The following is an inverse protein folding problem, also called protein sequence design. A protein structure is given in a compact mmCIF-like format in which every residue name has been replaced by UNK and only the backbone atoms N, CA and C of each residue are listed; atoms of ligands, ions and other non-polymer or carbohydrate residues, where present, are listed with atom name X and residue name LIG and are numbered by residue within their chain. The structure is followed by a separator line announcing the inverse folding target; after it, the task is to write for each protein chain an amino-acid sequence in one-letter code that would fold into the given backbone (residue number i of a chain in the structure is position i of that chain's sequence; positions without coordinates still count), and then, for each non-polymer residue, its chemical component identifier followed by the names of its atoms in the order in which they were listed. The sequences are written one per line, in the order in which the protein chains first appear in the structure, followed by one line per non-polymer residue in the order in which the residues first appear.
data_IF_803148340964
#
_entry.id   IF_803148340964
#
_cell.length_a   1.000
_cell.length_b   1.000
_cell.length_c   1.000
_cell.angle_alpha   90.00
_cell.angle_beta   90.00
_cell.angle_gamma   90.00
#
_symmetry.space_group_name_H-M   'P 1'
#
loop_
_entity.id
_entity.type
_entity.pdbx_description
1 polymer ?
#
# COMPACT_ATOMS: atom_id res chain seq x y z
N UNK A 1 13.79 -38.07 -3.81
CA UNK A 1 14.37 -37.21 -4.60
C UNK A 1 13.81 -35.44 -4.74
N UNK A 2 12.17 -35.88 -4.14
CA UNK A 2 11.41 -34.39 -4.38
C UNK A 2 11.56 -33.45 -3.12
N UNK A 3 11.84 -33.57 -2.06
CA UNK A 3 12.32 -32.70 -1.13
C UNK A 3 13.15 -30.89 -1.19
N UNK A 4 14.04 -31.62 -1.98
CA UNK A 4 15.38 -30.59 -2.17
C UNK A 4 14.54 -29.59 -3.23
N UNK A 5 14.15 -30.06 -3.73
CA UNK A 5 13.69 -29.28 -5.25
C UNK A 5 12.96 -27.67 -4.97
N UNK A 6 11.82 -28.14 -3.62
CA UNK A 6 10.74 -27.45 -3.31
C UNK A 6 11.64 -26.26 -2.20
N UNK A 7 12.52 -26.35 -1.86
CA UNK A 7 13.19 -25.47 -1.15
C UNK A 7 14.28 -24.66 -1.71
N UNK A 8 14.81 -25.36 -2.85
CA UNK A 8 15.72 -24.42 -3.91
C UNK A 8 14.66 -23.55 -4.59
N UNK A 9 13.37 -23.52 -4.70
CA UNK A 9 12.33 -22.68 -5.59
C UNK A 9 11.73 -21.66 -4.63
N UNK A 10 12.73 -21.54 -3.52
CA UNK A 10 11.93 -20.49 -2.68
C UNK A 10 12.94 -19.66 -2.49
N UNK A 11 14.13 -20.01 -2.65
CA UNK A 11 15.61 -19.05 -2.49
C UNK A 11 15.33 -18.08 -3.62
N UNK A 12 15.06 -18.37 -4.96
CA UNK A 12 14.79 -17.77 -6.23
C UNK A 12 13.99 -16.95 -6.13
N UNK A 13 12.88 -16.38 -5.14
CA UNK A 13 11.57 -15.56 -5.26
C UNK A 13 11.88 -14.66 -5.80
N UNK A 14 11.84 -14.14 -6.64
CA UNK A 14 12.33 -12.24 -7.42
C UNK A 14 11.25 -11.52 -6.15
N UNK A 15 12.11 -10.21 -5.94
CA UNK A 15 11.51 -9.51 -5.16
C UNK A 15 11.12 -8.21 -5.73
N UNK A 16 10.06 -7.66 -5.65
CA UNK A 16 9.80 -6.42 -6.12
C UNK A 16 8.94 -5.32 -5.33
N UNK A 17 9.93 -4.12 -5.51
CA UNK A 17 9.38 -2.70 -4.88
C UNK A 17 8.50 -1.95 -5.76
N UNK A 18 7.22 -1.59 -4.67
CA UNK A 18 6.38 -0.60 -5.26
C UNK A 18 5.76 0.11 -4.53
N UNK A 19 5.07 1.79 -5.23
CA UNK A 19 4.69 2.55 -4.35
C UNK A 19 3.28 2.56 -4.36
N UNK A 20 2.18 2.75 -3.70
CA UNK A 20 0.97 3.49 -4.19
C UNK A 20 1.32 5.16 -4.32
N UNK A 21 -0.03 5.61 -5.20
CA UNK A 21 0.13 6.93 -5.35
C UNK A 21 -1.31 7.20 -6.02
N UNK A 22 -1.67 8.40 -5.87
CA UNK A 22 -2.88 9.36 -5.97
C UNK A 22 -3.47 9.91 -4.71
N UNK A 23 -4.58 10.58 -5.32
CA UNK A 23 -4.99 11.87 -4.54
C UNK A 23 -5.44 11.16 -3.12
N UNK A 24 -5.64 11.95 -2.03
CA UNK A 24 -6.86 11.45 -1.18
C UNK A 24 -8.04 11.26 -1.25
N UNK A 25 -8.83 10.21 -0.43
CA UNK A 25 -9.77 9.19 -0.83
C UNK A 25 -9.93 8.46 -2.18
N UNK A 26 -8.57 8.34 -3.10
CA UNK A 26 -8.40 7.56 -4.17
C UNK A 26 -8.70 5.46 -3.74
N UNK A 27 -8.58 5.81 -2.37
CA UNK A 27 -8.50 4.01 -1.65
C UNK A 27 -7.19 3.44 -1.78
N UNK A 28 -5.71 4.21 -1.62
CA UNK A 28 -4.65 4.18 -1.64
C UNK A 28 -5.04 2.89 -0.40
N UNK A 29 -5.13 3.17 0.67
CA UNK A 29 -4.77 2.45 2.23
C UNK A 29 -5.80 1.00 2.19
N UNK A 30 -7.07 1.34 1.68
CA UNK A 30 -8.22 0.12 1.34
C UNK A 30 -7.19 -0.86 0.27
N UNK A 31 -7.07 -0.50 -0.74
CA UNK A 31 -6.12 -1.27 -1.82
C UNK A 31 -5.22 -2.17 -0.65
N UNK A 32 -4.33 -1.53 0.00
CA UNK A 32 -2.90 -1.74 0.85
C UNK A 32 -3.38 -2.83 1.56
N UNK A 33 -4.45 -2.61 2.38
CA UNK A 33 -5.35 -3.60 3.73
C UNK A 33 -5.63 -4.48 3.29
N UNK A 34 -5.99 -4.55 1.92
CA UNK A 34 -6.92 -5.83 0.71
C UNK A 34 -6.12 -6.73 0.55
N UNK A 35 -4.61 -5.89 -0.25
CA UNK A 35 -3.47 -6.64 -0.79
C UNK A 35 -2.88 -8.06 0.67
N UNK A 36 -3.05 -7.26 1.84
CA UNK A 36 -2.28 -7.79 2.99
C UNK A 36 -3.53 -8.49 3.71
N UNK A 37 -4.61 -8.40 3.86
CA UNK A 37 -5.49 -9.07 3.73
C UNK A 37 -5.48 -10.78 3.56
N UNK A 38 -5.63 -10.41 1.97
CA UNK A 38 -5.51 -11.60 0.54
C UNK A 38 -4.40 -12.31 1.01
N UNK A 39 -3.13 -11.62 1.07
CA UNK A 39 -1.77 -12.47 0.82
C UNK A 39 -1.98 -13.50 1.99
N UNK A 40 -2.73 -13.33 3.02
CA UNK A 40 -2.20 -13.35 4.59
C UNK A 40 -1.27 -13.36 5.27
N UNK A 41 -0.90 -12.33 4.78
CA UNK A 41 0.24 -11.36 5.50
C UNK A 41 0.13 -10.75 6.93
N UNK A 42 -1.26 -10.43 7.31
CA UNK A 42 -1.96 -10.39 8.59
C UNK A 42 -1.59 -11.31 9.63
N UNK A 43 -1.67 -11.11 10.68
CA UNK A 43 -1.83 -11.93 11.80
C UNK A 43 -3.22 -12.19 12.53
N UNK A 44 -3.92 -12.77 12.72
CA UNK A 44 -5.48 -13.26 13.23
C UNK A 44 -5.81 -12.32 14.10
N UNK A 45 -4.72 -12.15 14.79
CA UNK A 45 -5.41 -11.06 16.00
C UNK A 45 -5.14 -9.64 16.11
N UNK A 46 -4.00 -9.18 14.46
CA UNK A 46 -4.46 -7.92 14.22
C UNK A 46 -6.07 -7.72 13.07
N UNK A 47 -6.18 -8.60 12.51
CA UNK A 47 -7.75 -8.59 12.11
C UNK A 47 -8.57 -8.73 12.41
N UNK A 48 -8.66 -9.30 13.63
CA UNK A 48 -9.50 -9.22 14.98
C UNK A 48 -9.92 -7.87 15.75
N UNK A 49 -8.35 -7.63 15.89
CA UNK A 49 -8.53 -5.84 16.34
C UNK A 49 -8.77 -4.75 15.26
N UNK A 50 -8.58 -4.76 13.93
CA UNK A 50 -9.60 -4.32 13.20
C UNK A 50 -10.69 -4.10 12.80
N UNK A 51 -11.52 -5.38 12.88
CA UNK A 51 -12.68 -5.55 12.93
C UNK A 51 -13.56 -5.11 14.55
N UNK A 52 -12.93 -5.50 15.78
CA UNK A 52 -13.51 -4.71 16.77
C UNK A 52 -13.18 -3.16 16.63
N UNK A 53 -12.77 -2.42 15.97
CA UNK A 53 -12.14 -0.80 15.85
C UNK A 53 -13.37 -0.95 15.07
N UNK A 54 -13.69 -1.56 13.87
CA UNK A 54 -14.64 -0.81 12.81
C UNK A 54 -15.93 -1.00 13.34
N UNK A 55 -16.16 -2.29 14.09
CA UNK A 55 -17.27 -2.32 15.04
C UNK A 55 -17.48 -1.14 15.69
N UNK A 56 -16.32 -0.85 16.88
CA UNK A 56 -17.21 -0.04 17.24
C UNK A 56 -17.09 2.00 16.98
N UNK A 57 -16.93 1.85 15.65
CA UNK A 57 -16.81 2.98 15.09
C UNK A 57 -18.59 3.26 14.24
N UNK A 58 -18.80 1.60 14.40
CA UNK A 58 -20.06 1.72 13.79
C UNK A 58 -20.39 1.10 11.94
N UNK A 59 -19.31 0.66 11.57
CA UNK A 59 -19.25 -0.15 10.33
C UNK A 59 -19.33 -1.22 10.33
N UNK A 60 -20.12 -2.33 9.20
CA UNK A 60 -20.53 -3.33 9.32
C UNK A 60 -19.65 -4.12 8.31
N UNK A 61 -17.99 -3.69 7.51
CA UNK A 61 -17.28 -4.21 7.36
C UNK A 61 -15.87 -4.14 8.03
N UNK A 62 -15.26 -4.72 8.17
CA UNK A 62 -13.61 -4.48 8.49
C UNK A 62 -12.98 -2.82 7.75
N UNK A 63 -12.74 -2.33 8.13
CA UNK A 63 -11.82 -1.24 7.86
C UNK A 63 -10.51 -1.12 7.87
N UNK A 64 -10.13 -1.90 6.34
CA UNK A 64 -8.92 -2.42 6.20
C UNK A 64 -7.75 -1.39 6.65
N UNK A 65 -8.16 -0.36 6.16
CA UNK A 65 -6.75 1.06 6.20
C UNK A 65 -6.76 1.31 7.37
N UNK A 66 -7.15 0.39 8.85
CA UNK A 66 -6.62 0.18 10.26
C UNK A 66 -5.41 -0.04 10.40
N UNK A 67 -5.27 -1.11 9.19
CA UNK A 67 -3.55 -1.68 9.10
C UNK A 67 -2.86 -0.97 8.39
N UNK A 68 -2.79 -0.03 7.45
CA UNK A 68 -1.73 0.86 6.86
C UNK A 68 -1.38 1.87 8.08
N UNK A 69 -2.34 2.52 8.82
CA UNK A 69 -1.98 3.92 9.33
C UNK A 69 -1.33 3.75 11.02
N UNK A 70 -0.12 4.02 10.87
CA UNK A 70 0.63 3.71 11.93
C UNK A 70 0.59 4.65 12.80
N UNK A 71 0.33 6.40 12.85
CA UNK A 71 0.32 7.12 13.72
C UNK A 71 -1.18 7.90 14.30
N UNK A 72 -1.39 8.18 15.29
CA UNK A 72 -2.37 8.56 15.69
C UNK A 72 -3.39 9.91 15.01
N UNK A 73 -2.04 10.34 14.64
CA UNK A 73 -2.45 11.81 13.66
C UNK A 73 -3.27 11.14 12.54
N UNK A 74 -2.36 10.20 11.69
CA UNK A 74 -3.47 9.65 10.51
C UNK A 74 -4.74 9.20 10.94
N UNK A 75 -5.17 8.67 12.32
CA UNK A 75 -6.42 7.98 12.15
C UNK A 75 -7.20 8.71 12.93
N UNK A 76 -6.67 9.94 13.37
CA UNK A 76 -7.41 11.54 13.63
C UNK A 76 -7.94 12.77 12.27
N UNK A 77 -6.68 12.40 11.39
CA UNK A 77 -7.61 12.83 10.02
C UNK A 77 -8.12 12.34 9.08
N UNK A 78 -8.00 11.31 9.39
CA UNK A 78 -8.60 9.75 8.03
C UNK A 78 -7.22 9.96 6.67
N UNK A 79 -5.98 10.11 6.94
CA UNK A 79 -5.38 10.78 5.94
C UNK A 79 -3.51 9.60 5.94
N UNK A 80 -3.33 9.18 5.32
CA UNK A 80 -1.69 8.79 5.54
C UNK A 80 -1.14 10.17 5.50
N UNK A 81 -0.23 9.95 6.01
CA UNK A 81 0.97 11.46 6.29
C UNK A 81 2.40 10.79 6.34
N UNK A 82 2.50 9.60 6.90
CA UNK A 82 3.60 9.33 6.42
C UNK A 82 3.79 8.16 5.63
N UNK A 83 5.22 7.47 4.95
CA UNK A 83 5.72 6.43 4.41
C UNK A 83 5.10 5.15 5.22
N UNK A 84 4.51 4.10 5.29
CA UNK A 84 4.58 2.65 5.64
C UNK A 84 4.93 1.85 4.80
N UNK A 85 6.27 1.22 5.44
CA UNK A 85 6.52 0.03 4.37
C UNK A 85 5.78 -1.34 5.07
N UNK A 86 5.41 -2.16 4.04
CA UNK A 86 4.28 -3.60 4.28
C UNK A 86 5.02 -4.37 3.60
N UNK A 87 5.29 -5.64 4.09
CA UNK A 87 5.77 -6.95 3.70
C UNK A 87 4.91 -7.85 3.19
N UNK A 88 4.92 -8.45 2.11
CA UNK A 88 4.21 -9.83 1.97
C UNK A 88 4.72 -10.22 0.79
N UNK A 89 4.11 -11.67 0.45
CA UNK A 89 4.51 -12.67 -0.42
C UNK A 89 3.12 -13.42 -1.06
N UNK A 90 3.47 -13.78 -2.44
CA UNK A 90 2.41 -14.63 -3.01
C UNK A 90 3.19 -15.88 -3.22
N UNK A 91 2.72 -17.09 -3.77
CA UNK A 91 3.24 -18.35 -4.29
C UNK A 91 4.55 -18.21 -5.24
N UNK A 92 4.18 -16.66 -5.93
CA UNK A 92 5.15 -16.61 -7.10
C UNK A 92 6.68 -15.81 -6.78
N UNK A 93 5.63 -14.59 -5.85
CA UNK A 93 6.53 -13.77 -5.46
C UNK A 93 6.83 -12.99 -4.10
N UNK A 94 7.79 -12.33 -3.77
CA UNK A 94 7.72 -11.39 -2.62
C UNK A 94 7.85 -10.19 -3.02
N UNK A 95 6.88 -9.04 -1.82
CA UNK A 95 6.79 -7.83 -2.14
C UNK A 95 6.99 -6.96 -1.00
N UNK A 96 7.54 -5.48 -1.55
CA UNK A 96 7.67 -4.61 -0.79
C UNK A 96 7.11 -3.47 -1.47
N UNK A 97 5.63 -3.14 -0.01
CA UNK A 97 5.06 -1.97 -0.94
C UNK A 97 5.24 -0.80 0.01
N UNK A 98 5.53 0.61 -0.43
CA UNK A 98 5.16 2.05 0.22
C UNK A 98 4.15 1.87 0.06
N UNK A 99 3.22 2.60 0.99
CA UNK A 99 2.15 3.21 1.38
C UNK A 99 2.46 4.60 1.58
N UNK A 100 1.83 5.32 0.68
CA UNK A 100 2.24 6.45 0.41
C UNK A 100 1.44 7.95 0.79
N UNK A 101 1.57 9.18 0.92
CA UNK A 101 0.63 9.99 1.54
C UNK A 101 -0.35 10.72 0.05
N UNK A 102 -0.97 10.55 0.11
CA UNK A 102 -2.07 11.37 -1.47
C UNK A 102 -2.59 13.01 -1.28
N UNK A 103 -2.27 13.80 -0.18
CA UNK A 103 -2.40 15.12 0.20
C UNK A 103 -1.73 15.65 -0.02
N UNK A 104 -1.69 17.05 -0.45
CA UNK A 104 -0.86 17.68 -1.14
C UNK A 104 0.67 18.48 -0.21
N UNK A 105 0.24 18.46 0.77
CA UNK A 105 0.92 18.65 2.33
C UNK A 105 2.31 17.65 2.42
N UNK A 106 2.07 16.24 1.84
CA UNK A 106 3.04 15.13 2.33
C UNK A 106 3.71 14.83 1.13
N UNK A 107 3.06 15.35 -0.27
CA UNK A 107 3.75 15.21 -1.48
C UNK A 107 5.74 14.92 -1.01
N UNK A 108 6.08 15.63 -0.40
CA UNK A 108 7.78 15.30 0.20
C UNK A 108 7.89 13.34 0.60
N UNK A 109 6.53 12.88 1.42
CA UNK A 109 6.49 11.88 1.84
C UNK A 109 6.65 10.75 0.79
N UNK A 110 5.71 11.14 -0.42
CA UNK A 110 5.46 10.65 -1.00
C UNK A 110 6.96 10.41 -2.40
N UNK A 111 7.36 11.46 -2.25
CA UNK A 111 8.55 11.30 -3.08
C UNK A 111 9.43 10.24 -1.94
N UNK A 112 10.27 10.38 -0.81
CA UNK A 112 10.26 9.16 -0.35
C UNK A 112 10.22 8.16 -0.46
N UNK A 113 8.79 7.68 -0.77
CA UNK A 113 8.31 6.19 -0.81
C UNK A 113 8.74 5.50 -2.26
N UNK A 114 8.42 6.75 -3.13
CA UNK A 114 8.62 6.13 -4.10
C UNK A 114 9.73 6.10 -4.83
N UNK A 115 11.32 6.67 -4.08
CA UNK A 115 12.55 6.74 -4.59
C UNK A 115 13.17 5.40 -4.89
N UNK A 116 12.73 4.46 -4.30
CA UNK A 116 13.25 3.06 -3.85
C UNK A 116 12.33 2.07 -5.15
N UNK A 117 11.32 2.55 -5.89
CA UNK A 117 10.31 1.54 -6.42
C UNK A 117 10.42 1.48 -7.90
N UNK A 118 10.05 0.36 -7.98
CA UNK A 118 10.73 -0.58 -9.44
C UNK A 118 8.90 -0.48 -10.01
N UNK A 119 7.77 -0.27 -9.66
CA UNK A 119 6.55 0.00 -10.03
C UNK A 119 5.84 0.80 -8.98
N UNK A 120 5.19 1.54 -9.68
CA UNK A 120 4.39 2.89 -9.14
C UNK A 120 2.81 2.45 -9.64
N UNK A 121 1.54 2.06 -8.68
CA UNK A 121 0.69 1.88 -8.69
C UNK A 121 -0.23 3.55 -8.72
N UNK A 122 -0.69 3.86 -9.39
CA UNK A 122 -1.26 5.31 -9.53
C UNK A 122 -3.22 4.89 -9.54
N UNK A 123 -3.67 4.82 -7.98
CA UNK A 123 -4.79 5.07 -8.41
C UNK A 123 -5.60 6.22 -8.49
N UNK A 124 -7.13 6.06 -9.05
CA UNK A 124 -7.64 7.15 -9.62
C UNK A 124 -9.14 7.11 -8.84
N UNK A 125 -9.50 7.41 -8.38
CA UNK A 125 -11.17 7.44 -8.39
C UNK A 125 -11.95 7.84 -9.27
N UNK A 126 -13.10 6.84 -9.93
CA UNK A 126 -13.50 7.02 -11.25
C UNK A 126 -14.49 8.14 -11.02
N UNK A 127 -14.89 8.12 -9.63
CA UNK A 127 -15.91 9.66 -9.75
C UNK A 127 -15.01 11.00 -9.89
N UNK A 128 -14.43 10.84 -9.82
CA UNK A 128 -13.56 12.16 -9.96
C UNK A 128 -12.48 12.56 -11.48
N UNK A 129 -11.81 10.89 -11.61
CA UNK A 129 -10.57 11.44 -12.94
C UNK A 129 -9.26 11.68 -12.15
N UNK A 130 -8.88 11.95 -13.61
CA UNK A 130 -7.48 12.17 -13.08
C UNK A 130 -7.80 13.78 -12.28
N UNK A 131 -7.27 14.22 -11.24
CA UNK A 131 -7.26 15.63 -10.45
C UNK A 131 -5.52 15.66 -10.66
N UNK A 132 -5.34 17.03 -10.26
CA UNK A 132 -4.15 17.40 -9.75
C UNK A 132 -3.13 16.73 -9.62
N UNK A 133 -3.68 16.23 -7.96
CA UNK A 133 -2.32 15.20 -7.03
C UNK A 133 -2.21 13.87 -8.39
N UNK A 134 -3.10 13.41 -8.90
CA UNK A 134 -2.90 12.25 -9.53
C UNK A 134 -1.64 12.81 -10.90
N UNK A 135 -2.22 13.73 -11.04
CA UNK A 135 -0.86 14.17 -12.44
C UNK A 135 0.48 14.75 -11.49
N UNK A 136 0.33 14.87 -10.60
CA UNK A 136 1.47 15.74 -9.50
C UNK A 136 2.17 14.24 -9.46
N UNK A 137 1.56 13.31 -8.57
CA UNK A 137 1.96 12.17 -8.35
C UNK A 137 2.85 11.05 -9.59
N UNK A 138 2.01 11.17 -11.06
CA UNK A 138 3.03 10.35 -12.09
C UNK A 138 3.89 11.28 -12.16
N UNK A 139 3.86 12.98 -12.55
CA UNK A 139 5.10 13.36 -13.15
C UNK A 139 6.05 13.03 -11.82
N UNK A 140 6.41 12.90 -10.35
CA UNK A 140 7.52 12.58 -9.26
C UNK A 140 7.42 11.15 -10.28
N UNK A 141 6.67 10.18 -10.24
CA UNK A 141 7.35 9.32 -10.48
C UNK A 141 7.96 8.74 -11.74
N UNK A 142 7.82 9.46 -12.59
CA UNK A 142 8.53 10.15 -13.79
C UNK A 142 10.09 10.13 -13.82
N UNK A 143 9.71 11.78 -12.67
CA UNK A 143 11.26 12.39 -12.15
C UNK A 143 11.99 11.41 -11.62
N UNK A 144 11.74 10.49 -10.72
CA UNK A 144 12.31 9.53 -10.05
C UNK A 144 12.45 7.91 -11.38
N UNK A 145 12.05 8.45 -12.33
CA UNK A 145 12.60 7.20 -13.20
C UNK A 145 11.90 5.75 -12.48
N UNK A 146 11.05 5.94 -11.93
CA UNK A 146 10.03 4.74 -11.59
C UNK A 146 9.69 3.36 -13.17
N UNK A 147 10.38 2.55 -12.72
CA UNK A 147 10.62 1.52 -14.30
C UNK A 147 9.14 1.25 -15.15
N UNK A 148 8.01 1.76 -14.01
CA UNK A 148 6.52 0.57 -14.64
C UNK A 148 5.68 1.38 -13.89
N UNK A 149 4.48 1.96 -14.55
CA UNK A 149 3.93 2.80 -13.94
C UNK A 149 2.36 2.17 -14.13
N UNK A 150 1.16 1.51 -13.50
CA UNK A 150 0.06 1.04 -13.64
C UNK A 150 -0.96 1.81 -12.81
#
# INVERSE_FOLDING_TARGET
MTSTQATEALSATSLLRFATAGSVDDGKSTLVGRLLHDSKSVLADQLEAVEHASRSRGQEAPDLALLTDGLRAEREQGITIDVAYRYFATPRRRFILADTPGHVQYTRNMVTGASTAELAIVLVDARNGVVEQTRRHAAVAALLRVPHVV
#
